data_IF_787866718822
#
_entry.id   IF_787866718822
#
_cell.length_a   1.000
_cell.length_b   1.000
_cell.length_c   1.000
_cell.angle_alpha   90.00
_cell.angle_beta   90.00
_cell.angle_gamma   90.00
#
_symmetry.space_group_name_H-M   'P 1'
#
loop_
_entity.id
_entity.type
_entity.pdbx_description
1 polymer ?
#
# COMPACT_ATOMS: atom_id res chain seq x y z
N UNK A 1 16.07 15.30 0.38
CA UNK A 1 15.05 14.96 1.94
C UNK A 1 13.95 15.91 2.19
N UNK A 2 14.46 17.40 2.25
CA UNK A 2 13.51 18.60 2.52
C UNK A 2 12.54 18.48 1.80
N UNK A 3 12.19 18.25 0.75
CA UNK A 3 11.71 18.61 -0.20
C UNK A 3 10.94 17.07 -0.46
N UNK A 4 10.91 16.17 0.03
CA UNK A 4 9.87 14.97 0.35
C UNK A 4 8.52 14.77 1.14
N UNK A 5 7.58 14.19 0.63
CA UNK A 5 6.49 13.82 1.40
C UNK A 5 6.27 12.60 1.34
N UNK A 6 6.05 11.63 2.28
CA UNK A 6 5.87 10.46 2.15
C UNK A 6 4.64 10.26 2.95
N UNK A 7 3.34 9.93 2.27
CA UNK A 7 1.85 10.54 3.07
C UNK A 7 1.04 8.79 2.29
N UNK A 8 0.19 8.91 2.92
CA UNK A 8 -1.20 7.72 2.89
C UNK A 8 -2.61 8.78 2.50
N UNK A 9 -3.35 7.66 1.54
CA UNK A 9 -4.85 8.35 2.20
C UNK A 9 -5.59 7.45 2.68
N UNK A 10 -6.37 7.95 3.66
CA UNK A 10 -7.16 6.55 4.65
C UNK A 10 -8.72 7.37 4.51
N UNK A 11 -9.73 6.60 4.79
CA UNK A 11 -11.04 7.24 4.07
C UNK A 11 -12.07 5.99 4.55
N UNK A 12 -12.90 6.32 4.94
CA UNK A 12 -14.03 5.40 4.75
C UNK A 12 -14.26 4.61 3.13
N UNK A 13 -15.37 3.65 3.35
CA UNK A 13 -15.72 3.15 1.68
C UNK A 13 -16.92 4.47 1.21
N UNK A 14 -16.71 4.88 0.07
CA UNK A 14 -16.78 5.67 -0.47
C UNK A 14 -17.16 7.19 -0.30
N UNK A 15 -16.00 7.51 0.79
CA UNK A 15 -15.50 8.81 0.64
C UNK A 15 -14.99 9.86 0.02
N UNK A 16 -14.52 8.87 -1.25
CA UNK A 16 -14.27 9.46 -2.70
C UNK A 16 -12.37 9.27 -2.55
N UNK A 17 -12.39 8.12 -1.84
CA UNK A 17 -10.16 8.40 -1.83
C UNK A 17 -10.49 7.69 -3.15
N UNK A 18 -10.63 6.99 -3.94
CA UNK A 18 -10.01 6.33 -5.61
C UNK A 18 -9.81 7.77 -5.67
N UNK A 19 -10.99 8.70 -6.30
CA UNK A 19 -11.19 9.65 -6.88
C UNK A 19 -10.66 10.62 -6.82
N UNK A 20 -10.12 11.11 -5.01
CA UNK A 20 -9.09 11.84 -4.60
C UNK A 20 -7.64 11.42 -5.27
N UNK A 21 -7.56 10.26 -5.04
CA UNK A 21 -6.21 9.96 -5.73
C UNK A 21 -5.88 10.38 -7.34
N UNK A 22 -6.72 9.76 -7.70
CA UNK A 22 -7.02 10.32 -9.49
C UNK A 22 -6.46 12.12 -9.42
N UNK A 23 -7.29 12.82 -8.53
CA UNK A 23 -7.29 13.99 -8.92
C UNK A 23 -5.83 14.64 -8.76
N UNK A 24 -5.65 13.88 -7.55
CA UNK A 24 -3.77 14.05 -7.34
C UNK A 24 -3.26 14.02 -8.28
N UNK A 25 -3.14 12.98 -8.79
CA UNK A 25 -2.14 12.50 -10.14
C UNK A 25 -2.41 13.48 -10.91
N UNK A 26 -3.79 13.62 -11.20
CA UNK A 26 -3.77 14.70 -12.44
C UNK A 26 -3.56 15.91 -12.26
N UNK A 27 -3.79 16.53 -11.21
CA UNK A 27 -3.36 17.93 -10.68
C UNK A 27 -2.01 18.24 -10.80
N UNK A 28 -0.99 17.29 -10.23
CA UNK A 28 0.81 16.93 -9.89
C UNK A 28 1.07 16.18 -11.70
N UNK A 29 0.19 16.57 -12.83
CA UNK A 29 0.54 16.33 -14.08
C UNK A 29 1.15 14.35 -14.13
N UNK A 30 0.99 13.73 -13.41
CA UNK A 30 1.27 12.22 -13.43
C UNK A 30 1.32 11.65 -14.41
N UNK A 31 -0.10 11.51 -14.86
CA UNK A 31 -0.64 11.68 -16.07
C UNK A 31 -1.24 12.32 -17.36
N UNK A 32 -1.47 12.60 -18.31
CA UNK A 32 -2.00 12.88 -19.79
C UNK A 32 -3.30 13.14 -19.32
N UNK A 33 -4.21 13.78 -19.67
CA UNK A 33 -5.78 13.40 -19.71
C UNK A 33 -6.36 12.64 -20.65
N UNK A 34 -5.83 12.12 -21.69
CA UNK A 34 -5.83 11.02 -22.60
C UNK A 34 -5.64 9.55 -21.83
N UNK A 35 -4.32 9.66 -21.03
CA UNK A 35 -4.81 8.31 -20.33
C UNK A 35 -5.42 8.38 -18.65
N UNK A 36 -5.96 9.59 -18.55
CA UNK A 36 -6.62 8.98 -17.12
C UNK A 36 -7.66 8.32 -17.35
N UNK A 37 -7.93 7.15 -16.44
CA UNK A 37 -9.09 6.33 -16.33
C UNK A 37 -9.74 6.70 -15.00
N UNK A 38 -10.65 6.04 -15.27
CA UNK A 38 -11.72 6.21 -13.35
C UNK A 38 -10.69 4.95 -12.60
N UNK A 39 -10.02 5.65 -11.28
CA UNK A 39 -9.40 4.40 -10.31
C UNK A 39 -7.88 3.86 -11.02
N UNK A 40 -7.40 4.61 -11.18
CA UNK A 40 -6.07 4.42 -12.31
C UNK A 40 -5.24 3.67 -10.99
N UNK A 41 -5.36 4.06 -9.49
CA UNK A 41 -4.70 2.88 -8.69
C UNK A 41 -4.70 1.37 -8.63
N UNK A 42 -6.37 1.32 -8.71
CA UNK A 42 -6.90 -0.48 -8.62
C UNK A 42 -6.71 -0.78 -9.43
N UNK A 43 -5.85 -1.43 -9.51
CA UNK A 43 -4.88 -2.01 -10.84
C UNK A 43 -5.59 -3.50 -11.12
N UNK A 44 -6.63 -3.96 -9.99
CA UNK A 44 -7.13 -5.20 -10.38
C UNK A 44 -8.54 -5.32 -10.60
N UNK A 45 -8.75 -6.01 -11.81
CA UNK A 45 -10.48 -5.81 -12.32
C UNK A 45 -11.50 -5.74 -10.92
N UNK A 46 -10.88 -6.82 -9.99
CA UNK A 46 -11.70 -7.11 -9.11
C UNK A 46 -12.01 -5.77 -7.96
N UNK A 47 -10.88 -4.91 -8.07
CA UNK A 47 -11.13 -3.79 -7.29
C UNK A 47 -12.22 -2.97 -7.92
N UNK A 48 -12.02 -2.59 -9.15
CA UNK A 48 -12.84 -2.05 -10.07
C UNK A 48 -14.07 -2.52 -9.85
N UNK A 49 -14.45 -3.79 -9.97
CA UNK A 49 -15.59 -4.00 -9.74
C UNK A 49 -16.75 -3.81 -8.66
N UNK A 50 -15.99 -4.54 -7.64
CA UNK A 50 -15.99 -4.31 -5.81
C UNK A 50 -16.38 -2.78 -5.11
N UNK A 51 -15.51 -1.56 -6.43
CA UNK A 51 -15.47 -0.30 -5.70
C UNK A 51 -14.42 -0.39 -4.53
N UNK A 52 -13.73 -1.29 -4.11
CA UNK A 52 -12.48 -1.02 -3.19
C UNK A 52 -11.19 -1.13 -3.49
N UNK A 53 -10.09 -0.76 -2.86
CA UNK A 53 -9.04 -0.82 -3.13
C UNK A 53 -8.87 -1.98 -1.80
N UNK A 54 -7.91 -2.80 -2.43
CA UNK A 54 -7.28 -4.30 -1.82
C UNK A 54 -5.78 -4.35 -1.77
N UNK A 55 -5.59 -4.11 -2.38
CA UNK A 55 -3.67 -3.82 -2.60
C UNK A 55 -3.63 -1.88 -2.57
N UNK A 56 -2.38 -2.31 -1.47
CA UNK A 56 -1.99 -0.95 -1.58
C UNK A 56 -1.13 -0.32 -3.00
N UNK A 57 -0.70 0.99 -3.42
CA UNK A 57 -0.09 1.49 -4.65
C UNK A 57 0.79 2.19 -4.07
N UNK A 58 1.67 2.45 -4.66
CA UNK A 58 2.98 3.66 -4.34
C UNK A 58 2.74 4.21 -5.64
N UNK A 59 2.63 5.81 -5.38
CA UNK A 59 2.80 6.94 -6.72
C UNK A 59 3.83 7.82 -6.32
N UNK A 60 4.72 8.30 -6.90
CA UNK A 60 5.90 9.30 -6.70
C UNK A 60 5.32 10.52 -7.91
N UNK A 61 4.68 11.66 -7.46
CA UNK A 61 4.47 12.79 -8.00
C UNK A 61 4.99 14.16 -7.16
N UNK A 62 5.50 14.77 -8.86
CA UNK A 62 6.03 15.88 -8.42
C UNK A 62 5.33 17.37 -8.14
N UNK A 63 5.38 18.10 -8.09
CA UNK A 63 4.57 19.33 -6.97
C UNK A 63 5.38 20.71 -7.00
N UNK A 64 4.78 21.39 -8.04
CA UNK A 64 6.05 22.49 -8.30
C UNK A 64 5.44 23.52 -7.26
N UNK A 65 5.62 24.45 -6.30
CA UNK A 65 5.14 25.54 -5.43
C UNK A 65 6.65 26.55 -4.96
N UNK A 66 5.90 27.70 -4.97
CA UNK A 66 6.94 28.80 -4.79
C UNK A 66 8.31 28.82 -5.55
N UNK A 67 8.36 27.89 -6.50
CA UNK A 67 9.78 28.13 -7.19
C UNK A 67 10.63 26.34 -6.60
N UNK A 68 9.91 26.01 -6.08
CA UNK A 68 10.73 24.99 -5.37
C UNK A 68 9.72 23.47 -6.04
N UNK A 69 10.84 22.25 -6.44
CA UNK A 69 10.12 21.00 -6.57
C UNK A 69 10.00 19.94 -4.98
N UNK A 70 8.74 19.64 -4.63
CA UNK A 70 8.24 18.74 -4.00
C UNK A 70 7.76 17.49 -4.56
N UNK A 71 8.67 16.19 -3.85
CA UNK A 71 8.24 14.67 -4.47
C UNK A 71 7.51 14.52 -3.33
N UNK A 72 5.94 14.36 -3.96
CA UNK A 72 5.20 13.46 -3.48
C UNK A 72 5.07 12.35 -3.49
N UNK A 73 5.67 11.23 -2.38
CA UNK A 73 5.25 9.87 -2.45
C UNK A 73 4.01 9.03 -1.41
N UNK A 74 2.81 9.10 -2.49
CA UNK A 74 1.58 8.55 -1.64
C UNK A 74 1.24 7.56 -1.87
N UNK A 75 0.97 6.42 -0.82
CA UNK A 75 0.50 5.27 -1.00
C UNK A 75 -0.85 5.40 -0.62
N UNK A 76 -1.94 4.47 -2.09
CA UNK A 76 -2.96 4.43 -1.77
C UNK A 76 -2.97 3.31 -1.06
N UNK A 77 -4.37 3.14 0.02
CA UNK A 77 -4.50 2.21 1.10
C UNK A 77 -6.10 1.44 1.13
N UNK A 78 -5.85 -0.10 1.33
CA UNK A 78 -7.25 -0.20 1.54
C UNK A 78 -8.52 0.53 2.72
N UNK A 79 -9.65 0.52 1.71
CA UNK A 79 -10.35 0.93 3.77
C UNK A 79 -10.97 0.15 4.67
N UNK A 80 -11.29 -0.83 4.11
CA UNK A 80 -12.31 -2.15 4.77
C UNK A 80 -11.13 -2.62 5.60
N UNK A 81 -11.66 -2.66 6.85
CA UNK A 81 -10.91 -3.91 8.14
C UNK A 81 -10.23 -4.88 7.79
N UNK A 82 -10.96 -5.93 6.72
CA UNK A 82 -9.92 -6.57 6.48
C UNK A 82 -8.88 -7.47 5.68
N UNK A 83 -8.43 -5.62 5.39
CA UNK A 83 -7.38 -5.42 4.94
C UNK A 83 -6.45 -4.17 6.31
N UNK A 84 -6.76 -4.49 7.04
CA UNK A 84 -6.11 -3.72 8.35
C UNK A 84 -4.50 -4.16 8.02
N UNK A 85 -4.01 -4.66 7.90
CA UNK A 85 -2.91 -5.45 7.70
C UNK A 85 -1.75 -4.86 6.74
N UNK A 86 -2.55 -4.48 5.57
CA UNK A 86 -2.21 -3.65 4.24
C UNK A 86 -2.23 -2.21 4.45
N UNK A 87 -2.96 -1.37 4.99
CA UNK A 87 -3.53 -0.33 5.65
C UNK A 87 -2.01 -0.21 6.90
N UNK A 88 -1.73 -1.05 7.69
CA UNK A 88 -0.91 -0.77 8.69
C UNK A 88 0.70 -0.59 8.49
N UNK A 89 1.11 -1.43 6.98
CA UNK A 89 2.19 -1.81 6.82
C UNK A 89 2.35 -0.54 5.74
N UNK A 90 1.48 0.42 4.85
CA UNK A 90 1.32 1.03 4.05
C UNK A 90 1.84 2.65 4.62
N UNK A 91 1.10 2.40 5.97
CA UNK A 91 1.19 3.56 6.98
C UNK A 91 2.76 3.68 7.29
N UNK A 92 3.31 2.30 7.79
CA UNK A 92 4.93 2.49 8.35
C UNK A 92 5.78 3.02 7.52
N UNK A 93 5.41 3.06 5.93
CA UNK A 93 6.37 3.84 4.86
C UNK A 93 6.00 5.40 4.87
N UNK A 94 5.21 6.10 5.87
CA UNK A 94 4.46 7.43 5.23
C UNK A 94 5.25 8.36 6.42
N UNK A 95 5.17 9.27 6.81
CA UNK A 95 5.64 10.28 8.00
C UNK A 95 4.12 11.10 7.95
N UNK A 96 3.07 10.87 7.08
CA UNK A 96 1.48 11.59 7.46
C UNK A 96 0.93 10.75 6.90
N UNK A 97 -0.70 11.38 7.33
CA UNK A 97 -2.08 10.86 6.66
C UNK A 97 -2.90 11.51 6.34
N UNK A 98 -3.40 11.48 5.39
CA UNK A 98 -4.91 12.02 4.62
C UNK A 98 -6.12 11.72 4.89
N UNK A 99 -6.92 11.94 6.22
CA UNK A 99 -8.07 11.50 6.58
C UNK A 99 -9.07 11.95 5.72
N UNK A 100 -9.61 11.74 5.03
CA UNK A 100 -10.64 11.89 4.06
C UNK A 100 -12.20 11.28 4.57
N UNK A 101 -12.96 12.68 4.76
CA UNK A 101 -14.31 12.06 5.46
C UNK A 101 -15.03 12.77 4.53
N UNK A 102 -16.24 12.15 4.08
CA UNK A 102 -17.39 12.91 3.30
C UNK A 102 -17.98 13.78 4.09
N UNK A 103 -18.15 14.74 3.43
CA UNK A 103 -18.91 16.01 3.89
C UNK A 103 -20.34 15.73 4.39
N UNK A 104 -20.87 15.05 3.60
CA UNK A 104 -22.51 14.69 3.60
C UNK A 104 -22.91 13.96 4.99
N UNK A 105 -21.70 12.36 5.29
CA UNK A 105 -21.70 11.15 5.79
C UNK A 105 -21.42 11.59 7.42
N UNK A 106 -20.35 12.53 7.17
CA UNK A 106 -19.33 12.35 8.55
C UNK A 106 -18.42 11.36 8.82
N UNK A 107 -18.24 11.28 10.18
CA UNK A 107 -17.50 10.35 10.24
C UNK A 107 -17.82 8.80 10.75
N UNK A 108 -17.18 7.59 10.26
CA UNK A 108 -17.64 6.20 10.65
C UNK A 108 -16.71 5.54 11.30
N UNK A 109 -16.97 3.89 11.10
CA UNK A 109 -16.32 3.26 12.27
C UNK A 109 -14.97 3.07 11.60
N UNK A 110 -14.98 3.02 10.41
CA UNK A 110 -13.65 2.42 9.79
C UNK A 110 -12.81 3.59 9.64
N UNK A 111 -13.25 4.73 9.81
CA UNK A 111 -12.27 5.96 9.91
C UNK A 111 -11.75 6.21 10.81
N UNK A 112 -12.30 5.81 12.27
CA UNK A 112 -12.25 6.25 13.78
C UNK A 112 -10.61 5.00 14.01
N UNK A 113 -10.85 3.42 13.01
CA UNK A 113 -10.24 2.71 13.20
C UNK A 113 -8.70 2.50 12.61
N UNK A 114 -8.74 3.46 11.19
CA UNK A 114 -7.73 3.80 10.21
C UNK A 114 -6.71 4.87 10.82
N UNK A 115 -7.11 6.11 11.42
CA UNK A 115 -7.00 6.76 12.23
C UNK A 115 -5.98 6.54 13.11
N UNK A 116 -6.73 5.77 14.70
CA UNK A 116 -6.32 5.32 15.45
C UNK A 116 -4.63 4.42 14.90
N UNK A 117 -4.90 3.55 13.90
CA UNK A 117 -3.45 2.94 13.29
C UNK A 117 -2.33 3.75 12.95
N UNK A 118 -2.74 5.29 12.40
CA UNK A 118 -2.12 6.16 11.82
C UNK A 118 -1.37 6.71 13.28
N UNK A 119 -2.27 7.21 13.83
CA UNK A 119 -1.88 7.89 15.45
C UNK A 119 -1.03 6.92 15.82
N UNK A 120 -1.00 5.73 16.56
CA UNK A 120 -0.23 4.78 17.01
C UNK A 120 1.29 4.57 16.50
N UNK A 121 1.11 4.84 15.05
CA UNK A 121 2.25 4.72 14.16
C UNK A 121 2.95 6.23 14.37
N UNK A 122 2.67 7.24 14.90
CA UNK A 122 3.05 8.61 15.25
C UNK A 122 3.28 9.52 13.54
N UNK A 123 2.34 8.84 12.86
CA UNK A 123 1.97 9.67 11.62
C UNK A 123 1.05 11.29 11.60
N UNK A 124 1.57 12.29 11.10
CA UNK A 124 1.27 13.53 11.29
C UNK A 124 -0.16 13.18 10.71
N UNK A 125 -1.65 13.31 11.09
CA UNK A 125 -2.90 13.13 10.61
C UNK A 125 -3.30 14.35 10.22
N UNK A 126 -3.76 14.57 8.71
CA UNK A 126 -4.42 15.75 8.05
C UNK A 126 -5.95 15.75 7.96
N UNK A 127 -6.91 16.06 8.39
CA UNK A 127 -8.37 15.97 8.03
C UNK A 127 -8.38 16.78 6.73
N UNK A 128 -9.38 15.87 6.07
CA UNK A 128 -9.73 16.53 4.58
C UNK A 128 -11.11 16.41 4.57
N UNK A 129 -12.28 17.57 4.20
CA UNK A 129 -13.43 17.65 4.31
C UNK A 129 -13.86 17.27 2.60
N UNK A 130 -14.08 15.83 2.39
CA UNK A 130 -14.60 15.47 0.59
C UNK A 130 -16.51 15.45 0.36
N UNK A 131 -16.43 15.83 -1.23
CA UNK A 131 -17.67 15.95 -1.84
C UNK A 131 -18.48 17.47 -1.02
N UNK A 132 -17.72 18.49 -1.19
CA UNK A 132 -18.61 19.98 -0.68
C UNK A 132 -19.38 20.09 -1.68
N UNK A 133 -19.42 19.46 -3.03
CA UNK A 133 -20.44 19.64 -4.13
C UNK A 133 -21.57 18.82 -4.12
N UNK A 134 -21.87 18.40 -2.64
CA UNK A 134 -23.12 17.28 -2.75
C UNK A 134 -23.79 19.03 -1.53
N UNK A 135 -25.48 18.66 -2.29
CA UNK A 135 -26.29 19.84 -1.77
C UNK A 135 -26.37 19.66 -0.13
N UNK A 136 -26.20 18.25 0.41
CA UNK A 136 -26.46 17.78 1.34
C UNK A 136 -24.99 17.90 2.55
N UNK A 137 -24.00 18.52 1.75
CA UNK A 137 -22.80 18.36 2.49
C UNK A 137 -22.75 19.44 3.59
N UNK A 138 -22.56 18.93 4.59
CA UNK A 138 -21.97 19.70 6.46
C UNK A 138 -21.04 19.84 6.43
N UNK A 139 -19.71 20.76 6.00
CA UNK A 139 -18.70 21.03 6.49
C UNK A 139 -18.02 20.90 7.98
N UNK A 140 -19.00 22.09 8.80
CA UNK A 140 -18.38 22.31 10.08
C UNK A 140 -19.59 21.66 10.44
N UNK A 141 -20.06 20.95 10.64
CA UNK A 141 -20.59 19.94 11.40
C UNK A 141 -19.85 18.73 11.40
N UNK A 142 -19.22 18.07 10.22
CA UNK A 142 -18.29 17.46 9.92
C UNK A 142 -17.04 17.49 10.21
N UNK A 143 -16.68 18.67 10.56
CA UNK A 143 -15.53 19.19 11.24
C UNK A 143 -15.13 19.36 12.87
N UNK A 144 -16.62 19.22 13.42
CA UNK A 144 -16.55 19.08 14.57
C UNK A 144 -16.79 18.03 15.44
N UNK A 145 -17.66 16.72 14.28
CA UNK A 145 -17.69 15.56 14.46
C UNK A 145 -16.28 14.99 14.42
N UNK A 146 -15.30 14.89 13.65
CA UNK A 146 -13.53 15.29 13.70
C UNK A 146 -13.39 15.38 15.03
N UNK A 147 -13.11 16.51 15.20
CA UNK A 147 -12.52 16.82 16.56
C UNK A 147 -13.40 16.51 18.18
N UNK A 148 -14.69 15.84 17.79
CA UNK A 148 -15.64 15.43 19.12
C UNK A 148 -14.91 13.91 19.11
N UNK A 149 -14.75 13.00 18.44
CA UNK A 149 -14.85 11.43 18.11
C UNK A 149 -13.41 11.32 17.50
N UNK A 150 -12.40 12.13 17.15
CA UNK A 150 -11.13 11.65 17.15
C UNK A 150 -10.25 12.08 17.21
N UNK A 151 -10.48 14.10 17.96
CA UNK A 151 -9.45 14.66 18.79
C UNK A 151 -8.44 14.91 17.69
N UNK A 152 -8.93 15.29 16.59
CA UNK A 152 -7.57 15.83 15.44
C UNK A 152 -8.81 17.54 15.32
N UNK A 153 -7.83 18.38 15.49
CA UNK A 153 -7.68 19.40 14.80
C UNK A 153 -8.44 19.52 13.61
N UNK A 154 -9.60 19.94 13.14
CA UNK A 154 -10.22 19.94 11.78
C UNK A 154 -10.70 21.59 11.42
N UNK A 155 -10.33 22.46 12.00
CA UNK A 155 -10.19 23.76 11.80
C UNK A 155 -9.66 24.29 10.41
N UNK A 156 -8.59 24.15 10.00
CA UNK A 156 -8.17 24.28 9.14
C UNK A 156 -8.28 23.46 7.72
N UNK A 157 -9.15 22.08 8.48
CA UNK A 157 -9.25 21.00 7.39
C UNK A 157 -9.55 21.85 5.72
N UNK A 158 -9.23 21.00 4.68
CA UNK A 158 -9.33 21.88 3.61
C UNK A 158 -10.91 21.32 2.95
N UNK A 159 -11.64 21.85 2.16
CA UNK A 159 -13.01 21.42 1.91
C UNK A 159 -12.36 21.68 0.58
N UNK A 160 -12.40 20.12 -0.18
CA UNK A 160 -12.59 19.37 -1.23
C UNK A 160 -13.68 18.60 -2.71
N UNK A 161 -13.55 18.74 -3.26
CA UNK A 161 -14.35 17.88 -4.28
C UNK A 161 -13.04 17.53 -4.74
N UNK A 162 -12.93 15.76 -4.67
CA UNK A 162 -12.19 15.43 -5.69
C UNK A 162 -13.02 15.07 -7.07
N UNK A 163 -14.67 15.30 -7.11
CA UNK A 163 -15.15 14.94 -8.78
C UNK A 163 -14.97 16.14 -9.41
N UNK A 164 -14.71 17.56 -8.50
CA UNK A 164 -14.65 18.49 -9.78
C UNK A 164 -13.73 19.56 -9.35
N UNK A 165 -12.63 19.05 -8.65
CA UNK A 165 -11.37 19.13 -8.77
C UNK A 165 -11.02 20.36 -7.79
N UNK A 166 -12.41 21.00 -7.14
CA UNK A 166 -11.92 22.42 -6.16
C UNK A 166 -11.29 21.73 -4.98
N UNK A 167 -10.31 22.46 -4.40
CA UNK A 167 -10.20 22.81 -3.02
C UNK A 167 -8.62 22.17 -3.56
N UNK A 168 -8.32 21.66 -4.57
CA UNK A 168 -7.33 20.09 -4.51
C UNK A 168 -5.44 21.11 -4.37
N UNK A 169 -5.72 22.36 -4.81
CA UNK A 169 -4.43 23.12 -4.53
C UNK A 169 -4.27 23.54 -3.28
N UNK A 170 -5.67 23.95 -2.48
CA UNK A 170 -5.31 23.61 -0.82
C UNK A 170 -5.17 23.19 -0.14
N UNK A 171 -5.28 21.80 -0.78
CA UNK A 171 -4.73 20.47 -0.12
C UNK A 171 -3.45 20.25 -0.01
N UNK A 172 -2.81 19.93 -1.45
CA UNK A 172 -1.61 20.29 -1.65
C UNK A 172 -0.59 21.26 -0.85
N UNK A 173 -1.58 22.27 -0.65
CA UNK A 173 -0.15 23.31 0.08
C UNK A 173 -0.30 23.19 1.78
N UNK A 174 -1.49 22.35 2.07
CA UNK A 174 -1.74 22.29 3.48
C UNK A 174 -0.56 20.65 3.53
N UNK A 175 -0.62 19.87 3.23
CA UNK A 175 0.33 18.35 3.03
C UNK A 175 1.36 19.05 2.95
N UNK A 176 2.09 19.72 1.84
CA UNK A 176 3.46 19.93 2.09
C UNK A 176 4.28 21.05 3.24
N UNK A 177 3.39 22.08 3.73
CA UNK A 177 3.21 22.67 4.82
C UNK A 177 3.41 21.53 6.64
N UNK A 178 2.50 20.95 6.55
CA UNK A 178 2.47 20.22 7.64
C UNK A 178 2.80 18.54 8.10
N UNK A 179 2.91 17.95 6.64
CA UNK A 179 3.55 16.74 6.95
C UNK A 179 4.99 16.95 6.93
N UNK A 180 5.92 15.81 7.88
CA UNK A 180 7.08 16.54 8.02
C UNK A 180 7.81 15.72 7.06
N UNK A 181 9.21 16.21 6.42
CA UNK A 181 10.21 15.33 5.26
C UNK A 181 10.39 14.31 6.20
N UNK A 182 10.54 13.21 5.72
CA UNK A 182 11.33 11.76 6.08
C UNK A 182 12.68 12.33 6.40
N UNK A 183 12.86 11.02 7.93
CA UNK A 183 13.98 11.17 8.77
C UNK A 183 15.15 10.23 8.27
N UNK A 184 16.48 10.42 8.55
CA UNK A 184 17.70 9.31 7.77
C UNK A 184 18.69 10.02 7.58
N UNK A 185 19.81 9.70 7.57
CA UNK A 185 21.02 10.11 7.19
C UNK A 185 21.63 9.67 6.05
N UNK A 186 21.72 10.62 5.05
CA UNK A 186 22.16 10.44 3.90
C UNK A 186 23.74 10.05 3.59
N UNK A 187 24.36 9.96 4.22
CA UNK A 187 25.88 9.84 4.40
C UNK A 187 25.90 7.85 5.01
N UNK A 188 25.03 7.55 5.75
CA UNK A 188 25.03 6.21 6.30
C UNK A 188 25.05 5.25 4.83
N UNK A 189 25.50 3.92 6.30
CA UNK A 189 25.43 2.85 4.88
C UNK A 189 24.26 2.89 4.41
N UNK A 190 23.70 1.98 3.18
CA UNK A 190 22.42 2.30 2.79
C UNK A 190 21.42 0.82 3.73
N UNK A 191 20.59 1.02 3.95
CA UNK A 191 19.30 0.82 4.30
C UNK A 191 17.86 1.03 4.23
N UNK A 192 17.13 -0.48 3.66
CA UNK A 192 15.78 0.03 3.44
C UNK A 192 15.44 -0.83 3.64
N UNK A 193 13.83 -0.43 3.95
CA UNK A 193 12.97 -1.79 4.84
C UNK A 193 11.79 -1.86 3.10
N UNK A 194 11.41 -3.40 3.14
CA UNK A 194 10.64 -3.91 2.01
C UNK A 194 9.28 -3.67 2.71
N UNK A 195 8.39 -3.37 2.16
CA UNK A 195 7.33 -2.13 2.34
C UNK A 195 6.03 -3.18 1.79
N UNK A 196 6.28 -4.07 0.69
CA UNK A 196 5.49 -4.87 -0.20
C UNK A 196 6.54 -5.51 -1.19
N UNK A 197 5.84 -6.82 -1.86
CA UNK A 197 6.77 -7.63 -2.87
C UNK A 197 5.39 -8.33 -3.78
N UNK A 198 5.62 -8.63 -4.94
CA UNK A 198 5.21 -9.61 -5.76
C UNK A 198 5.86 -10.20 -6.86
N UNK A 199 5.51 -10.98 -7.06
CA UNK A 199 6.03 -12.01 -8.07
C UNK A 199 5.84 -11.93 -9.89
N UNK A 200 6.68 -11.12 -10.55
CA UNK A 200 6.31 -10.68 -11.56
C UNK A 200 7.31 -12.22 -12.44
N UNK A 201 6.42 -12.95 -13.51
CA UNK A 201 6.60 -14.34 -14.39
C UNK A 201 8.10 -13.50 -15.19
N UNK A 202 8.79 -12.60 -15.50
CA UNK A 202 10.17 -12.50 -16.22
C UNK A 202 11.09 -11.60 -15.27
N UNK A 203 10.82 -10.75 -13.88
CA UNK A 203 11.63 -10.09 -13.32
C UNK A 203 11.63 -10.86 -12.20
N UNK A 204 11.00 -11.62 -11.76
CA UNK A 204 10.92 -12.25 -10.42
C UNK A 204 10.57 -11.70 -9.23
N UNK A 205 10.95 -11.97 -8.47
CA UNK A 205 10.28 -10.95 -6.79
C UNK A 205 10.79 -9.64 -7.53
N UNK A 206 9.70 -8.58 -7.28
CA UNK A 206 9.58 -7.06 -7.58
C UNK A 206 9.36 -6.38 -5.61
N UNK A 207 10.44 -6.28 -5.30
CA UNK A 207 10.35 -5.43 -3.86
C UNK A 207 10.02 -4.26 -3.88
N UNK A 208 8.88 -3.48 -3.22
CA UNK A 208 8.68 -1.96 -2.82
C UNK A 208 9.54 -1.74 -1.38
N UNK A 209 10.18 -0.73 -1.57
CA UNK A 209 11.44 -0.30 -1.13
C UNK A 209 11.11 1.01 -0.44
N UNK A 210 10.90 1.29 1.10
CA UNK A 210 11.23 2.87 1.54
C UNK A 210 13.18 2.45 1.74
N UNK A 211 13.96 3.97 1.44
CA UNK A 211 14.73 3.90 1.77
C UNK A 211 15.40 4.71 3.14
N UNK A 212 15.60 4.27 3.90
CA UNK A 212 15.75 4.61 5.72
C UNK A 212 16.92 5.50 5.91
N UNK A 213 17.76 4.89 5.44
CA UNK A 213 19.26 5.40 5.24
C UNK A 213 20.30 5.39 4.29
N UNK A 214 20.90 6.18 3.65
CA UNK A 214 21.98 6.20 2.33
C UNK A 214 21.18 5.99 1.41
N UNK A 215 21.95 5.50 0.35
CA UNK A 215 20.98 5.48 -0.85
C UNK A 215 21.69 3.83 -1.57
N UNK A 216 20.78 3.78 -2.57
CA UNK A 216 20.91 2.46 -3.39
C UNK A 216 21.14 2.77 -4.71
N UNK A 217 21.96 2.30 -5.70
CA UNK A 217 22.46 2.31 -6.48
C UNK A 217 21.91 1.13 -7.87
N UNK A 218 21.36 1.59 -9.19
CA UNK A 218 21.52 0.20 -10.11
C UNK A 218 22.79 -0.53 -10.57
N UNK A 219 22.42 -1.57 -9.77
CA UNK A 219 23.74 -2.87 -9.79
C UNK A 219 24.39 -3.10 -9.09
N UNK A 220 24.22 -1.91 -7.52
CA UNK A 220 24.55 -2.26 -6.40
C UNK A 220 24.80 -3.37 -6.02
N UNK A 221 25.36 -4.17 -5.16
CA UNK A 221 25.19 -5.42 -4.42
C UNK A 221 24.79 -5.68 -2.65
N UNK A 222 23.66 -6.23 -2.66
CA UNK A 222 23.08 -5.75 -1.19
C UNK A 222 22.65 -7.41 -0.76
N UNK A 223 21.94 -7.30 0.32
CA UNK A 223 22.27 -8.32 0.93
C UNK A 223 20.29 -8.07 2.38
N UNK A 224 19.59 -9.40 1.52
CA UNK A 224 18.54 -9.37 2.45
C UNK A 224 18.67 -10.03 3.96
N UNK A 225 18.30 -9.12 4.98
CA UNK A 225 18.99 -9.46 6.46
C UNK A 225 18.20 -10.70 6.53
N UNK A 226 17.10 -11.46 6.75
CA UNK A 226 16.60 -12.67 7.12
C UNK A 226 17.22 -13.49 6.56
N UNK A 227 17.24 -13.59 5.12
CA UNK A 227 18.09 -14.87 4.36
C UNK A 227 19.34 -14.84 4.87
N UNK A 228 20.31 -13.23 4.86
CA UNK A 228 21.86 -13.48 5.20
C UNK A 228 21.87 -13.66 3.43
N UNK A 229 21.18 -13.44 2.22
CA UNK A 229 21.50 -13.77 1.01
C UNK A 229 22.08 -12.49 0.26
N UNK A 230 22.95 -12.81 -0.13
CA UNK A 230 23.20 -11.36 -1.63
C UNK A 230 22.92 -11.33 -2.88
N UNK A 231 22.07 -10.12 -3.23
CA UNK A 231 21.75 -10.37 -5.09
C UNK A 231 22.23 -9.00 -5.29
N UNK A 232 22.20 -8.65 -7.37
CA UNK A 232 22.56 -7.81 -7.51
C UNK A 232 21.41 -6.53 -7.62
N UNK A 233 20.96 -5.53 -7.61
CA UNK A 233 20.62 -4.68 -7.18
C UNK A 233 20.13 -3.87 -8.76
N UNK A 234 19.50 -5.24 -10.32
CA UNK A 234 19.35 -5.49 -11.61
C UNK A 234 18.46 -4.00 -11.76
N UNK A 235 17.38 -3.55 -11.39
CA UNK A 235 16.92 -2.04 -11.20
C UNK A 235 16.13 -1.83 -10.19
N UNK A 236 15.96 -0.25 -10.81
CA UNK A 236 15.63 0.30 -9.36
C UNK A 236 14.69 1.16 -9.96
N UNK A 237 13.76 2.14 -9.80
CA UNK A 237 13.05 3.00 -10.27
C UNK A 237 11.60 3.30 -8.81
N UNK A 238 11.17 4.41 -9.40
CA UNK A 238 9.52 4.94 -8.77
C UNK A 238 8.16 4.47 -9.30
N UNK A 239 7.39 4.70 -9.50
CA UNK A 239 5.97 4.32 -9.73
C UNK A 239 5.63 6.02 -10.20
N UNK A 240 5.13 6.39 -11.64
CA UNK A 240 4.83 8.02 -11.19
C UNK A 240 3.65 7.79 -12.48
N UNK A 241 2.60 7.26 -12.29
CA UNK A 241 1.78 5.74 -12.03
C UNK A 241 2.96 4.54 -12.73
N UNK A 242 3.45 5.19 -13.60
CA UNK A 242 4.34 4.19 -14.65
C UNK A 242 5.68 3.92 -13.81
N UNK A 243 5.76 2.61 -14.27
CA UNK A 243 7.20 2.32 -13.89
C UNK A 243 8.27 3.42 -14.56
N UNK A 244 9.22 3.49 -13.73
CA UNK A 244 10.67 4.68 -14.27
C UNK A 244 11.29 4.58 -13.74
N UNK A 245 12.15 4.23 -14.71
CA UNK A 245 13.83 3.42 -14.34
C UNK A 245 14.30 5.04 -13.66
N UNK A 246 15.07 4.39 -12.33
CA UNK A 246 16.20 5.17 -11.54
C UNK A 246 17.92 4.77 -11.94
N UNK A 247 18.44 5.49 -11.72
CA UNK A 247 19.91 4.81 -11.47
C UNK A 247 20.19 5.24 -9.99
N UNK A 248 19.37 5.98 -8.71
CA UNK A 248 19.33 5.96 -7.65
C UNK A 248 18.13 5.99 -6.86
N UNK A 249 18.17 5.41 -5.96
CA UNK A 249 16.76 6.10 -4.66
C UNK A 249 17.95 6.39 -3.66
N UNK A 250 17.44 7.54 -3.22
CA UNK A 250 17.96 8.49 -1.72
C UNK A 250 17.43 7.79 -0.73
N UNK A 251 17.98 8.27 0.27
CA UNK A 251 17.00 8.57 1.69
C UNK A 251 15.85 9.06 1.99
N UNK A 252 14.83 8.56 2.42
CA UNK A 252 13.05 9.42 2.83
C UNK A 252 12.67 8.66 1.14
N UNK A 253 13.30 7.87 -0.06
CA UNK A 253 12.12 7.27 -0.82
C UNK A 253 11.57 6.53 -1.12
N UNK A 254 10.30 6.01 -1.95
CA UNK A 254 10.05 5.43 -2.10
C UNK A 254 9.69 4.54 -3.26
N UNK A 255 10.34 3.41 -3.83
CA UNK A 255 10.70 3.10 -4.93
C UNK A 255 10.48 1.37 -5.07
N UNK A 256 10.62 0.95 -6.33
CA UNK A 256 10.71 -0.74 -6.52
C UNK A 256 12.28 -1.10 -6.53
N UNK A 257 12.50 -2.08 -6.46
CA UNK A 257 13.77 -2.78 -6.82
C UNK A 257 13.83 -3.97 -6.99
N UNK A 258 14.32 -4.65 -8.31
CA UNK A 258 14.30 -6.06 -8.93
C UNK A 258 16.09 -6.47 -8.75
N UNK A 259 15.84 -7.85 -8.16
CA UNK A 259 17.14 -7.82 -7.98
C UNK A 259 17.51 -9.82 -8.08
N UNK A 260 16.72 -10.02 -8.76
CA UNK A 260 17.03 -11.32 -9.88
C UNK A 260 16.83 -12.51 -8.62
N UNK A 261 16.06 -11.71 -8.05
CA UNK A 261 15.40 -13.07 -6.85
C UNK A 261 14.43 -13.80 -7.26
N UNK A 262 14.32 -15.09 -7.47
CA UNK A 262 13.57 -16.01 -8.06
C UNK A 262 13.35 -16.75 -6.79
N UNK A 263 13.23 -17.63 -5.60
CA UNK A 263 13.01 -17.27 -4.77
C UNK A 263 12.14 -16.27 -3.86
N UNK A 264 10.62 -17.44 -4.07
CA UNK A 264 9.48 -16.63 -3.33
C UNK A 264 9.83 -15.51 -2.18
N UNK A 265 10.46 -16.52 -1.09
CA UNK A 265 11.09 -16.56 0.45
C UNK A 265 12.37 -15.52 0.11
N UNK A 266 12.36 -15.21 -1.04
CA UNK A 266 13.91 -14.19 -0.57
C UNK A 266 14.03 -13.25 -0.03
N UNK A 267 12.71 -12.71 -0.61
CA UNK A 267 12.52 -11.01 -0.03
C UNK A 267 11.17 -10.74 0.46
N UNK A 268 11.38 -11.39 1.67
CA UNK A 268 10.20 -11.33 2.88
C UNK A 268 9.59 -9.96 2.81
N UNK A 269 8.02 -9.78 2.70
CA UNK A 269 7.77 -8.12 3.43
C UNK A 269 8.14 -7.86 4.87
N UNK A 270 8.68 -6.67 5.12
CA UNK A 270 9.02 -6.05 6.47
C UNK A 270 10.33 -6.39 6.92
N UNK A 271 10.77 -7.17 6.15
CA UNK A 271 12.04 -7.71 6.17
C UNK A 271 13.12 -6.03 5.64
N UNK A 272 14.52 -5.96 5.97
CA UNK A 272 15.48 -4.76 6.04
C UNK A 272 16.69 -5.31 4.82
N UNK A 273 16.91 -4.57 4.04
CA UNK A 273 17.54 -4.87 2.51
C UNK A 273 19.11 -4.08 2.87
N UNK A 274 19.87 -4.28 3.14
CA UNK A 274 21.35 -3.45 3.71
C UNK A 274 22.29 -3.31 2.07
N UNK A 275 23.38 -2.56 2.25
CA UNK A 275 23.84 -2.72 1.45
C UNK A 275 25.51 -4.42 1.87
N UNK A 276 25.82 -5.07 0.80
CA UNK A 276 26.35 -6.40 1.50
C UNK A 276 27.25 -6.31 1.98
N UNK A 277 28.37 -5.40 2.13
CA UNK A 277 29.43 -5.12 2.36
C UNK A 277 29.71 -4.19 4.37
N UNK A 278 27.48 -4.37 4.70
CA UNK A 278 27.64 -4.04 5.99
C UNK A 278 26.87 -5.24 6.97
N UNK A 279 27.96 -5.73 8.03
CA UNK A 279 27.51 -7.03 8.58
C UNK A 279 27.40 -6.68 10.16
N UNK A 280 27.15 -5.02 10.13
CA UNK A 280 26.98 -4.80 11.81
C UNK A 280 25.28 -3.90 11.66
N UNK A 281 25.13 -4.00 10.55
CA UNK A 281 23.48 -3.58 11.07
C UNK A 281 22.31 -4.08 12.05
N UNK A 282 21.91 -3.61 12.64
CA UNK A 282 20.20 -4.75 13.24
C UNK A 282 19.57 -4.31 12.19
N UNK A 283 18.42 -5.17 12.32
CA UNK A 283 17.07 -5.15 11.37
C UNK A 283 16.19 -3.48 11.59
N UNK A 284 15.96 -3.39 10.69
CA UNK A 284 14.79 -2.26 10.55
C UNK A 284 13.62 -3.37 11.37
N UNK A 285 13.05 -2.36 12.34
CA UNK A 285 11.76 -2.85 12.52
C UNK A 285 10.56 -3.34 11.74
N UNK A 286 10.39 -4.42 12.04
CA UNK A 286 9.31 -5.24 10.45
C UNK A 286 8.30 -4.88 10.81
N UNK A 287 7.01 -5.81 10.61
CA UNK A 287 5.92 -5.42 10.53
C UNK A 287 5.39 -7.03 11.84
N UNK A 288 4.54 -6.70 12.64
CA UNK A 288 4.16 -7.23 13.50
C UNK A 288 3.40 -8.77 12.62
N UNK A 289 3.14 -9.78 12.68
CA UNK A 289 2.90 -10.86 12.25
C UNK A 289 1.33 -11.01 12.65
N UNK A 290 0.05 -11.29 11.98
CA UNK A 290 -1.42 -10.34 12.38
C UNK A 290 -1.61 -12.23 12.23
N UNK A 291 -2.78 -12.24 13.10
CA UNK A 291 -2.76 -13.55 13.00
C UNK A 291 -4.74 -14.08 12.58
N UNK A 292 -4.74 -15.35 11.78
CA UNK A 292 -5.75 -15.30 10.61
C UNK A 292 -7.42 -15.34 12.31
N UNK A 293 -8.19 -14.65 11.68
CA UNK A 293 -10.05 -14.90 12.10
C UNK A 293 -10.96 -15.81 11.56
N UNK A 294 -10.46 -15.96 10.49
CA UNK A 294 -11.36 -16.90 9.43
C UNK A 294 -10.51 -18.09 9.16
N UNK A 295 -11.08 -19.40 8.87
CA UNK A 295 -10.53 -20.43 8.11
C UNK A 295 -11.49 -20.93 7.17
N UNK A 296 -10.80 -21.39 6.09
CA UNK A 296 -11.78 -22.35 5.43
C UNK A 296 -10.89 -23.30 4.33
N UNK A 297 -10.99 -23.80 3.98
CA UNK A 297 -10.16 -25.25 3.18
C UNK A 297 -10.30 -24.98 1.46
N UNK A 298 -9.73 -24.95 0.83
CA UNK A 298 -9.21 -25.03 -0.34
C UNK A 298 -9.25 -26.17 -0.87
N UNK A 299 -10.06 -26.13 -2.06
CA UNK A 299 -9.82 -27.68 -2.91
C UNK A 299 -10.36 -27.50 -4.12
N UNK A 300 -9.35 -27.60 -5.55
CA UNK A 300 -9.04 -28.02 -6.56
C UNK A 300 -10.47 -28.73 -7.09
N UNK A 301 -11.42 -28.45 -7.62
CA UNK A 301 -12.30 -29.14 -8.39
C UNK A 301 -11.38 -30.17 -9.42
N UNK A 302 -10.08 -30.34 -10.11
CA UNK A 302 -9.55 -31.30 -10.85
C UNK A 302 -8.38 -31.42 -10.10
N UNK A 303 -8.02 -32.68 -9.68
CA UNK A 303 -7.26 -33.53 -8.88
C UNK A 303 -5.80 -32.88 -9.11
N UNK A 304 -5.95 -32.80 -10.64
CA UNK A 304 -4.89 -32.35 -11.22
C UNK A 304 -3.81 -31.18 -11.11
N UNK A 305 -4.97 -30.17 -10.57
CA UNK A 305 -4.40 -29.22 -10.56
C UNK A 305 -3.72 -28.65 -9.13
N UNK A 306 -3.62 -30.02 -8.11
CA UNK A 306 -3.09 -29.48 -7.08
C UNK A 306 -1.80 -28.91 -7.21
N UNK A 307 -0.60 -29.13 -7.81
CA UNK A 307 0.73 -28.56 -7.87
C UNK A 307 0.18 -27.48 -8.47
N UNK A 308 -0.44 -26.45 -9.93
CA UNK A 308 -0.65 -25.67 -9.91
C UNK A 308 -1.21 -24.70 -8.78
N UNK A 309 -2.31 -25.09 -7.92
CA UNK A 309 -2.61 -24.15 -6.72
C UNK A 309 -1.61 -24.11 -5.87
N UNK A 310 -0.82 -25.41 -5.35
CA UNK A 310 -0.04 -25.09 -4.76
C UNK A 310 0.95 -24.06 -4.96
N UNK A 311 1.91 -23.47 -6.29
CA UNK A 311 2.34 -22.75 -6.45
C UNK A 311 2.05 -21.44 -6.80
N UNK A 312 0.57 -21.05 -7.44
CA UNK A 312 -0.59 -19.91 -7.27
C UNK A 312 -0.53 -19.68 -5.37
N UNK A 313 -0.61 -20.32 -4.56
CA UNK A 313 -0.74 -19.67 -3.35
C UNK A 313 0.58 -18.97 -2.75
N UNK A 314 1.43 -19.32 -2.93
CA UNK A 314 2.46 -19.32 -2.92
C UNK A 314 3.36 -18.17 -3.37
N UNK A 315 2.70 -17.97 -4.51
CA UNK A 315 3.31 -16.46 -4.98
C UNK A 315 1.83 -15.51 -4.59
N UNK A 316 0.66 -15.87 -4.38
CA UNK A 316 0.02 -15.10 -3.44
C UNK A 316 0.12 -14.79 -2.51
N UNK A 317 0.53 -15.57 -1.59
CA UNK A 317 1.24 -15.33 -0.13
C UNK A 317 2.62 -14.14 -0.26
N UNK A 318 3.39 -14.21 -1.12
CA UNK A 318 4.01 -13.31 -1.04
C UNK A 318 3.75 -11.67 -1.13
N UNK A 319 2.41 -11.82 -1.84
CA UNK A 319 1.97 -10.16 -2.28
C UNK A 319 1.17 -10.20 -0.94
N UNK A 320 0.35 -11.02 -0.53
CA UNK A 320 -0.81 -10.97 0.69
C UNK A 320 0.03 -11.78 2.09
N UNK A 321 0.82 -11.20 2.93
CA UNK A 321 1.46 -11.90 3.73
C UNK A 321 0.56 -12.18 5.20
N UNK A 322 -0.98 -11.77 4.72
CA UNK A 322 -1.81 -12.05 6.23
C UNK A 322 -2.18 -13.74 5.73
N UNK A 323 -2.07 -14.06 4.44
CA UNK A 323 -2.83 -15.50 4.26
C UNK A 323 -1.93 -16.21 4.78
N UNK A 324 -2.49 -16.93 5.42
CA UNK A 324 -1.81 -18.38 5.98
C UNK A 324 -2.35 -19.90 5.07
N UNK A 325 -1.33 -20.95 4.89
CA UNK A 325 -2.15 -22.10 4.42
C UNK A 325 -1.13 -23.51 4.90
N UNK A 326 -1.80 -24.06 5.17
CA UNK A 326 -1.13 -25.47 5.26
C UNK A 326 -1.98 -26.48 4.58
N UNK A 327 -0.99 -27.80 4.19
CA UNK A 327 -2.07 -28.58 2.97
C UNK A 327 -2.60 -29.77 4.15
N UNK A 328 -4.12 -30.49 3.63
CA UNK A 328 -5.37 -30.53 3.96
C UNK A 328 -5.57 -31.68 3.00
N UNK A 329 -6.11 -32.63 3.56
CA UNK A 329 -6.81 -33.95 3.03
C UNK A 329 -7.80 -34.21 3.29
N UNK A 330 -8.85 -34.06 2.43
CA UNK A 330 -10.15 -34.75 2.11
C UNK A 330 -10.45 -35.72 1.99
N UNK A 331 -11.15 -36.95 2.06
CA UNK A 331 -11.68 -38.37 1.95
C UNK A 331 -12.22 -37.97 0.63
N UNK A 332 -13.32 -37.35 0.77
CA UNK A 332 -14.27 -36.70 -0.90
C UNK A 332 -13.93 -35.26 -1.76
N UNK A 333 -12.61 -34.84 -1.42
CA UNK A 333 -12.35 -33.99 -2.01
C UNK A 333 -10.72 -33.95 -2.85
N UNK A 334 -10.25 -34.65 -1.54
CA UNK A 334 -8.51 -35.40 -2.34
C UNK A 334 -8.06 -34.30 -1.43
N UNK A 335 -7.04 -34.18 -2.14
CA UNK A 335 -5.86 -32.92 -1.48
C UNK A 335 -6.06 -31.70 -2.07
N UNK A 336 -5.85 -30.74 -0.75
CA UNK A 336 -6.19 -29.02 -0.67
C UNK A 336 -5.29 -28.22 -0.18
N UNK A 337 -5.72 -27.16 0.47
CA UNK A 337 -5.05 -26.35 1.95
C UNK A 337 -6.12 -26.11 2.34
N UNK A 338 -6.07 -25.55 3.95
CA UNK A 338 -6.75 -25.32 5.24
C UNK A 338 -5.90 -23.78 4.73
N UNK A 339 -7.14 -22.82 4.60
CA UNK A 339 -5.93 -21.38 4.75
C UNK A 339 -6.75 -20.91 5.81
N UNK A 340 -6.25 -19.62 6.52
CA UNK A 340 -6.04 -18.64 7.22
C UNK A 340 -6.32 -17.27 6.18
N UNK A 341 -7.68 -16.31 7.14
CA UNK A 341 -7.62 -15.09 6.70
C UNK A 341 -8.43 -14.17 7.57
N UNK A 342 -8.31 -13.08 7.33
CA UNK A 342 -8.21 -11.64 8.40
C UNK A 342 -10.15 -11.31 8.24
N UNK A 343 -10.52 -11.75 7.44
CA UNK A 343 -12.18 -11.85 7.24
C UNK A 343 -12.84 -12.61 6.23
N UNK A 344 -14.01 -12.26 5.99
CA UNK A 344 -14.74 -13.12 5.10
C UNK A 344 -14.66 -12.53 3.79
N UNK A 345 -14.51 -10.90 3.84
CA UNK A 345 -14.29 -10.20 2.74
C UNK A 345 -12.89 -10.56 2.29
N UNK A 346 -11.71 -10.85 2.96
CA UNK A 346 -10.56 -10.94 2.48
C UNK A 346 -10.56 -12.41 2.00
N UNK A 347 -11.36 -13.99 2.42
CA UNK A 347 -11.63 -14.63 1.87
C UNK A 347 -12.15 -14.96 0.41
N UNK A 348 -13.17 -14.46 0.02
CA UNK A 348 -13.79 -13.97 -0.53
C UNK A 348 -12.63 -13.56 -1.64
N UNK A 349 -11.94 -12.65 -1.55
CA UNK A 349 -10.72 -12.14 -2.28
C UNK A 349 -9.51 -12.91 -3.19
N UNK A 350 -8.80 -13.70 -1.79
CA UNK A 350 -8.08 -14.76 -2.16
C UNK A 350 -8.64 -15.65 -3.03
N UNK A 351 -10.03 -16.14 -2.80
CA UNK A 351 -10.12 -17.50 -3.49
C UNK A 351 -10.89 -16.92 -4.73
N UNK A 352 -11.18 -15.33 -5.39
CA UNK A 352 -11.63 -14.73 -6.57
C UNK A 352 -9.98 -14.42 -7.22
N UNK A 353 -9.16 -14.46 -6.63
CA UNK A 353 -7.67 -13.96 -7.33
C UNK A 353 -6.98 -15.08 -7.90
N UNK A 354 -6.99 -15.98 -7.07
CA UNK A 354 -6.66 -17.74 -7.01
C UNK A 354 -7.98 -18.06 -8.49
N UNK A 355 -8.64 -18.04 -8.61
CA UNK A 355 -9.75 -18.39 -9.56
C UNK A 355 -9.48 -17.29 -11.13
N UNK A 356 -9.21 -16.35 -11.04
CA UNK A 356 -8.98 -15.36 -11.90
C UNK A 356 -7.45 -14.94 -12.42
N UNK A 357 -6.60 -15.05 -11.63
CA UNK A 357 -4.92 -14.61 -11.90
C UNK A 357 -4.31 -16.18 -12.32
N UNK A 358 -4.71 -17.14 -11.74
CA UNK A 358 -4.52 -18.52 -11.63
C UNK A 358 -4.96 -19.37 -12.58
N UNK A 359 -6.65 -18.89 -13.03
CA UNK A 359 -7.30 -19.66 -13.66
C UNK A 359 -7.45 -20.99 -13.13
N UNK A 360 -7.65 -21.00 -11.92
CA UNK A 360 -7.91 -22.19 -11.17
C UNK A 360 -9.57 -22.26 -10.76
N UNK A 361 -10.40 -23.54 -10.70
CA UNK A 361 -11.73 -23.89 -10.14
C UNK A 361 -11.29 -24.51 -8.52
N UNK A 362 -12.24 -23.41 -7.69
CA UNK A 362 -11.95 -23.77 -6.10
C UNK A 362 -13.36 -24.18 -5.18
N UNK A 363 -13.46 -25.38 -4.89
CA UNK A 363 -14.35 -25.70 -3.75
C UNK A 363 -13.66 -24.68 -2.48
N UNK A 364 -14.96 -24.40 -2.10
CA UNK A 364 -14.13 -23.46 -0.28
C UNK A 364 -15.47 -24.33 0.66
N UNK A 365 -14.61 -24.89 1.76
CA UNK A 365 -15.39 -25.84 2.45
C UNK A 365 -15.00 -24.94 3.55
N UNK A 366 -15.85 -25.04 4.87
CA UNK A 366 -15.48 -24.33 6.28
C UNK A 366 -15.01 -25.80 6.80
N UNK A 367 -13.86 -25.03 7.93
CA UNK A 367 -12.73 -26.31 8.56
C UNK A 367 -13.65 -27.02 9.49
#
# INVERSE_FOLDING_TARGET
MKNIRNFSIIAHIDHGKSTLSDRLIEYCGGLSQREMSEQILDSMDIERERGITIKAQAVTLDYERDGETYQLNFIDTPGHVDFSYEVSRSLSACEGALLVVDGSQGVEAQTLANCYTAVDQNLEVLAVINKIDLPQSEPDRVKQEIEDMIGIDATTAPLVSAKTGQGIEALLNLLVDNIPPPKGDPNADFEALIIDSWFDAYLGVVSLIKVINGSIKEGQKIKVYSTQQSYLADQIGIFSPKKIAKKELNVGQVGYMVAGIKNIQGAPVGDTILDSKNDSSKPLPGFQKVLPKVFASLFTVDSDEYEKFRDALSKLVLNDSALIYEPEVSDALGFGFRCGFLGTLHLEVVRERLEREYDLNLISTAP
#
